data_IF_272086407486
#
_entry.id   IF_272086407486
#
_cell.length_a   1.000
_cell.length_b   1.000
_cell.length_c   1.000
_cell.angle_alpha   90.00
_cell.angle_beta   90.00
_cell.angle_gamma   90.00
#
_symmetry.space_group_name_H-M   'P 1'
#
loop_
_entity.id
_entity.type
_entity.pdbx_description
1 polymer ?
#
# COMPACT_ATOMS: atom_id res chain seq x y z
N UNK A 1 -18.35 -1.09 3.29
CA UNK A 1 -17.54 -2.38 2.50
C UNK A 1 -16.37 -1.70 2.04
N UNK A 2 -15.26 -2.65 2.15
CA UNK A 2 -14.04 -1.90 1.89
C UNK A 2 -13.90 -2.58 0.22
N UNK A 3 -13.16 -1.14 0.01
CA UNK A 3 -12.45 -1.34 -1.32
C UNK A 3 -11.09 -0.91 -1.75
N UNK A 4 -10.36 -2.01 -2.68
CA UNK A 4 -8.52 -2.04 -2.81
C UNK A 4 -8.50 0.09 -2.95
N UNK A 5 -7.14 0.25 -2.88
CA UNK A 5 -6.92 2.19 -3.23
C UNK A 5 -5.79 1.64 -3.98
N UNK A 6 -5.77 2.64 -5.12
CA UNK A 6 -4.69 2.48 -6.16
C UNK A 6 -4.07 4.20 -5.82
N UNK A 7 -3.20 4.28 -6.29
CA UNK A 7 -2.78 5.64 -6.82
C UNK A 7 -1.74 5.48 -7.89
N UNK A 8 -2.47 5.73 -8.92
CA UNK A 8 -1.53 5.59 -10.81
C UNK A 8 -0.82 6.84 -10.85
N UNK A 9 -0.31 6.58 -11.56
CA UNK A 9 0.88 7.60 -11.84
C UNK A 9 1.72 7.21 -13.62
N UNK A 10 1.53 8.60 -14.64
CA UNK A 10 1.64 8.83 -15.98
C UNK A 10 3.20 9.64 -15.38
N UNK A 11 3.99 9.70 -17.03
CA UNK A 11 5.36 9.97 -16.84
C UNK A 11 5.04 10.77 -18.45
N UNK A 12 5.84 12.07 -18.57
CA UNK A 12 5.66 12.94 -19.98
C UNK A 12 6.49 11.38 -20.97
N UNK A 13 5.99 11.63 -21.81
CA UNK A 13 7.05 10.97 -23.08
C UNK A 13 8.04 9.64 -22.50
N UNK A 14 7.09 8.90 -22.12
CA UNK A 14 7.62 7.72 -21.48
C UNK A 14 8.10 6.91 -22.56
N UNK A 15 9.53 6.42 -22.15
CA UNK A 15 10.45 5.57 -22.71
C UNK A 15 10.62 4.00 -21.61
N UNK A 16 9.90 3.33 -22.52
CA UNK A 16 9.63 1.91 -21.94
C UNK A 16 11.44 1.52 -20.96
N UNK A 17 12.45 1.70 -21.29
CA UNK A 17 13.50 1.47 -20.97
C UNK A 17 14.15 2.16 -19.86
N UNK A 18 13.08 3.60 -19.75
CA UNK A 18 12.97 4.45 -18.57
C UNK A 18 12.29 3.36 -17.29
N UNK A 19 11.28 2.75 -17.40
CA UNK A 19 10.55 2.16 -16.22
C UNK A 19 11.55 1.68 -15.65
N UNK A 20 12.59 0.79 -14.94
CA UNK A 20 13.26 0.41 -14.06
C UNK A 20 13.83 1.61 -13.21
N UNK A 21 14.48 2.74 -13.71
CA UNK A 21 14.67 4.15 -13.16
C UNK A 21 13.41 4.89 -12.51
N UNK A 22 12.53 4.73 -12.99
CA UNK A 22 10.86 5.10 -12.56
C UNK A 22 10.44 4.90 -11.04
N UNK A 23 11.16 3.31 -11.26
CA UNK A 23 9.93 2.46 -10.17
C UNK A 23 10.85 2.68 -9.01
N UNK A 24 12.73 2.14 -9.08
CA UNK A 24 13.74 3.12 -8.36
C UNK A 24 13.17 3.87 -7.38
N UNK A 25 13.11 5.21 -8.10
CA UNK A 25 12.56 6.38 -8.16
C UNK A 25 11.26 6.92 -6.77
N UNK A 26 10.17 6.14 -7.40
CA UNK A 26 9.08 5.61 -6.99
C UNK A 26 9.67 5.04 -5.42
N UNK A 27 10.00 4.04 -5.51
CA UNK A 27 10.49 3.07 -4.58
C UNK A 27 10.96 3.69 -3.35
N UNK A 28 12.49 4.74 -3.66
CA UNK A 28 12.47 5.20 -3.05
C UNK A 28 11.86 6.51 -1.76
N UNK A 29 10.99 7.04 -2.86
CA UNK A 29 10.00 8.10 -2.16
C UNK A 29 9.10 7.58 -1.02
N UNK A 30 8.93 5.74 -1.49
CA UNK A 30 7.57 5.39 -0.32
C UNK A 30 8.97 5.01 0.59
N UNK A 31 10.15 4.45 0.60
CA UNK A 31 10.78 4.20 1.67
C UNK A 31 11.05 5.51 2.43
N UNK A 32 11.07 6.91 1.89
CA UNK A 32 11.46 7.73 3.09
C UNK A 32 10.05 8.02 4.15
N UNK A 33 8.88 7.46 3.72
CA UNK A 33 7.73 7.70 4.23
C UNK A 33 7.19 6.88 5.33
N UNK A 34 7.19 5.43 4.31
CA UNK A 34 6.55 4.38 4.84
C UNK A 34 6.73 4.09 6.31
N UNK A 35 8.38 4.58 6.93
CA UNK A 35 8.85 4.09 8.82
C UNK A 35 9.50 3.22 8.53
N UNK A 36 9.93 2.84 9.94
CA UNK A 36 10.47 1.85 10.26
C UNK A 36 11.84 0.82 9.31
N UNK A 37 12.60 0.15 9.87
CA UNK A 37 12.97 -0.77 9.23
C UNK A 37 12.65 -1.41 7.99
N UNK A 38 11.48 -2.21 8.15
CA UNK A 38 10.79 -2.78 7.11
C UNK A 38 10.08 -2.10 6.10
N UNK A 39 9.70 -0.98 5.87
CA UNK A 39 9.47 -0.32 4.90
C UNK A 39 10.43 0.57 3.91
N UNK A 40 11.72 0.03 4.42
CA UNK A 40 13.09 0.83 3.62
C UNK A 40 13.78 -0.64 2.41
N UNK A 41 13.39 -1.61 2.65
CA UNK A 41 13.41 -2.99 1.42
C UNK A 41 12.58 -3.31 0.89
N UNK A 42 12.65 -4.22 -0.41
CA UNK A 42 12.02 -5.08 -0.77
C UNK A 42 11.52 -6.33 -0.22
N UNK A 43 10.36 -7.07 0.18
CA UNK A 43 9.76 -7.93 0.50
C UNK A 43 9.78 -9.02 -0.50
N UNK A 44 9.04 -8.84 -1.31
CA UNK A 44 8.93 -9.39 -2.70
C UNK A 44 9.11 -8.97 -4.02
N UNK A 45 9.60 -9.55 -4.91
CA UNK A 45 9.49 -9.73 -6.30
C UNK A 45 9.44 -10.42 -7.32
N UNK A 46 8.14 -9.97 -8.57
CA UNK A 46 7.48 -10.77 -8.66
C UNK A 46 7.54 -9.54 -10.37
N UNK A 47 8.00 -10.62 -11.50
CA UNK A 47 7.38 -10.56 -13.19
C UNK A 47 6.26 -11.66 -13.58
N UNK A 48 5.48 -10.51 -14.02
CA UNK A 48 4.06 -11.65 -15.34
C UNK A 48 4.48 -11.11 -16.30
N UNK A 49 4.37 -12.07 -17.52
CA UNK A 49 4.19 -12.19 -18.43
C UNK A 49 2.73 -12.31 -18.85
N UNK A 50 2.86 -11.07 -19.93
CA UNK A 50 1.29 -11.18 -20.75
C UNK A 50 0.26 -10.78 -20.13
N UNK A 51 -0.22 -11.11 -18.96
CA UNK A 51 -1.23 -10.99 -18.03
C UNK A 51 -1.20 -10.85 -16.14
N UNK A 52 -2.00 -10.74 -15.45
CA UNK A 52 -2.00 -11.13 -14.05
C UNK A 52 -2.13 -12.79 -13.79
N UNK A 53 -3.01 -13.29 -15.02
CA UNK A 53 -3.44 -14.40 -14.83
C UNK A 53 -2.52 -15.59 -15.01
N UNK A 54 -1.63 -15.26 -15.85
CA UNK A 54 0.05 -15.87 -15.92
C UNK A 54 0.65 -16.66 -14.75
N UNK A 55 1.40 -17.43 -14.86
CA UNK A 55 2.56 -17.48 -14.02
C UNK A 55 3.59 -16.68 -14.20
N UNK A 56 4.35 -16.17 -12.87
CA UNK A 56 4.94 -15.77 -13.05
C UNK A 56 6.97 -16.06 -13.32
N UNK A 57 7.14 -15.56 -14.21
CA UNK A 57 8.85 -16.14 -15.11
C UNK A 57 9.85 -16.02 -14.34
N UNK A 58 9.63 -14.70 -13.25
CA UNK A 58 10.56 -14.36 -12.19
C UNK A 58 9.91 -13.75 -10.78
N UNK A 59 10.15 -15.02 -9.54
CA UNK A 59 9.60 -14.52 -8.33
C UNK A 59 10.94 -14.53 -7.53
N UNK A 60 11.01 -13.21 -6.54
CA UNK A 60 12.05 -13.68 -5.46
C UNK A 60 11.33 -13.54 -3.80
N UNK A 61 11.58 -13.90 -2.54
CA UNK A 61 10.98 -13.13 -1.59
C UNK A 61 12.48 -13.02 -0.84
N UNK A 62 12.19 -11.97 -0.10
CA UNK A 62 13.12 -11.20 0.75
C UNK A 62 13.09 -11.09 1.96
N UNK A 63 14.12 -12.00 2.90
CA UNK A 63 13.47 -12.32 4.56
C UNK A 63 14.28 -11.01 4.69
N UNK A 64 13.64 -10.41 5.92
CA UNK A 64 13.79 -8.83 6.36
C UNK A 64 14.12 -8.91 7.79
N UNK A 65 14.02 -9.97 8.46
CA UNK A 65 13.70 -9.84 9.61
C UNK A 65 15.02 -9.68 10.06
N UNK A 66 14.83 -9.80 11.64
CA UNK A 66 16.21 -9.65 12.57
C UNK A 66 16.92 -11.03 13.01
N UNK A 67 16.72 -11.85 12.14
CA UNK A 67 17.40 -13.24 12.15
C UNK A 67 17.78 -13.40 10.54
N UNK A 68 17.58 -12.19 9.70
CA UNK A 68 17.86 -12.77 8.39
C UNK A 68 19.29 -12.15 8.40
N UNK A 69 20.29 -12.90 7.46
CA UNK A 69 21.63 -12.33 6.75
C UNK A 69 21.35 -11.03 6.24
N UNK A 70 21.92 -10.13 6.95
CA UNK A 70 22.31 -8.75 5.81
C UNK A 70 22.23 -9.13 4.28
N UNK A 71 21.11 -8.98 3.72
CA UNK A 71 21.63 -9.15 2.18
C UNK A 71 21.00 -7.97 1.54
N UNK A 72 22.31 -7.30 0.30
CA UNK A 72 22.00 -6.80 -0.26
C UNK A 72 21.11 -6.54 -1.60
N UNK A 73 20.60 -7.87 -1.76
CA UNK A 73 19.77 -8.11 -2.66
C UNK A 73 18.20 -7.64 -2.22
N UNK A 74 17.49 -7.02 -0.88
CA UNK A 74 16.46 -6.35 -0.38
C UNK A 74 16.84 -4.91 -0.82
N UNK A 75 17.71 -4.66 -1.48
CA UNK A 75 18.39 -3.44 -1.88
C UNK A 75 17.50 -2.86 -2.79
N UNK A 76 16.56 -1.80 -3.04
CA UNK A 76 15.01 -1.09 -3.78
C UNK A 76 16.16 -1.02 -5.21
N UNK A 77 17.61 -0.59 -5.51
CA UNK A 77 18.21 -0.83 -6.67
C UNK A 77 18.31 -2.37 -7.15
N UNK A 78 18.94 -3.00 -6.12
CA UNK A 78 19.74 -4.34 -6.51
C UNK A 78 18.25 -5.05 -7.00
N UNK A 79 17.29 -5.30 -6.09
CA UNK A 79 16.05 -6.27 -6.45
C UNK A 79 15.25 -5.53 -7.56
N UNK A 80 15.13 -4.24 -8.10
CA UNK A 80 14.77 -3.64 -9.11
C UNK A 80 15.62 -4.03 -10.41
N UNK A 81 17.32 -3.73 -10.93
CA UNK A 81 17.45 -4.51 -11.68
C UNK A 81 17.98 -5.93 -11.71
N UNK A 82 17.68 -6.79 -10.57
CA UNK A 82 17.60 -7.98 -11.18
C UNK A 82 16.17 -8.47 -11.82
N UNK A 83 15.17 -8.23 -11.42
CA UNK A 83 13.71 -8.10 -11.71
C UNK A 83 13.85 -7.76 -13.07
N UNK A 84 14.07 -6.94 -13.20
CA UNK A 84 14.54 -5.64 -14.78
C UNK A 84 15.42 -6.42 -15.68
N UNK A 85 15.97 -7.50 -15.27
CA UNK A 85 17.06 -8.05 -16.26
C UNK A 85 16.82 -8.14 -17.91
N UNK A 86 15.53 -8.92 -17.86
CA UNK A 86 14.90 -9.25 -19.15
C UNK A 86 14.00 -8.25 -19.21
N UNK A 87 14.15 -6.83 -19.52
CA UNK A 87 13.03 -6.17 -19.64
C UNK A 87 12.05 -6.27 -21.01
N UNK A 88 11.15 -6.51 -20.56
CA UNK A 88 10.33 -6.67 -22.40
C UNK A 88 8.74 -6.58 -21.50
N UNK A 89 8.52 -5.64 -23.31
CA UNK A 89 7.00 -5.25 -23.08
C UNK A 89 5.79 -5.61 -22.69
N UNK A 90 5.89 -6.90 -22.56
CA UNK A 90 4.49 -7.77 -22.61
C UNK A 90 4.75 -7.68 -21.05
N UNK A 91 5.75 -7.59 -20.15
CA UNK A 91 5.52 -8.05 -18.72
C UNK A 91 5.15 -7.05 -17.89
N UNK A 92 4.67 -7.44 -16.55
CA UNK A 92 4.37 -6.40 -15.26
C UNK A 92 5.55 -6.49 -14.51
N UNK A 93 6.30 -5.57 -14.18
CA UNK A 93 7.09 -5.78 -12.70
C UNK A 93 6.31 -5.62 -11.43
N UNK A 94 6.49 -6.02 -10.53
CA UNK A 94 5.97 -5.72 -9.46
C UNK A 94 6.93 -5.98 -7.73
N UNK A 95 6.51 -4.74 -7.23
CA UNK A 95 7.44 -5.16 -5.87
C UNK A 95 7.17 -5.08 -4.66
N UNK A 96 6.81 -5.47 -3.37
CA UNK A 96 6.29 -5.56 -2.37
C UNK A 96 7.08 -4.84 -1.00
N UNK A 97 6.87 -3.99 -0.85
CA UNK A 97 7.07 -3.03 0.47
C UNK A 97 5.72 -3.14 1.58
N UNK A 98 6.91 -3.11 2.83
CA UNK A 98 5.73 -2.87 4.10
C UNK A 98 5.60 -1.66 4.57
N UNK A 99 4.49 -0.97 4.95
CA UNK A 99 3.97 0.57 5.66
C UNK A 99 3.37 0.12 6.87
N UNK A 100 4.05 0.69 7.70
CA UNK A 100 3.50 0.93 9.32
C UNK A 100 2.04 1.86 9.38
N UNK A 101 1.20 1.34 9.56
CA UNK A 101 -0.89 2.23 9.46
C UNK A 101 -1.01 1.66 10.58
N UNK A 102 -1.90 2.41 11.13
CA UNK A 102 -2.40 2.35 12.49
C UNK A 102 -3.72 1.66 12.00
N UNK A 103 -4.21 0.31 12.64
CA UNK A 103 -5.07 -0.59 12.52
C UNK A 103 -5.70 -0.57 13.74
N UNK A 104 -7.18 -0.78 13.65
CA UNK A 104 -7.82 -1.24 15.17
C UNK A 104 -7.64 -2.52 15.28
N UNK A 105 -7.55 -3.17 16.50
CA UNK A 105 -7.47 -4.46 17.00
C UNK A 105 -8.94 -4.62 16.97
N UNK A 106 -9.22 -5.33 16.21
CA UNK A 106 -10.71 -5.91 16.75
C UNK A 106 -10.98 -7.35 17.38
N UNK A 107 -12.21 -7.53 18.68
CA UNK A 107 -12.28 -8.11 19.81
C UNK A 107 -11.96 -9.16 19.75
N UNK A 108 -12.02 -9.87 18.46
CA UNK A 108 -12.03 -11.29 17.57
C UNK A 108 -11.00 -11.69 17.99
N UNK A 109 -9.54 -10.90 17.97
CA UNK A 109 -8.07 -11.63 18.27
C UNK A 109 -8.11 -11.72 19.88
N UNK A 110 -9.00 -10.60 20.52
CA UNK A 110 -8.64 -10.90 21.86
C UNK A 110 -9.64 -12.50 22.77
N UNK A 111 -10.91 -12.43 22.27
CA UNK A 111 -11.71 -13.83 22.71
C UNK A 111 -10.50 -15.04 22.45
N UNK A 112 -9.97 -14.92 20.64
CA UNK A 112 -8.77 -16.43 20.45
C UNK A 112 -7.83 -16.25 21.37
N UNK A 113 -7.00 -15.16 22.25
CA UNK A 113 -5.77 -15.31 22.85
C UNK A 113 -6.22 -15.78 24.83
N UNK A 114 -7.84 -15.90 24.97
CA UNK A 114 -7.71 -16.01 26.50
C UNK A 114 -8.59 -17.37 26.57
N UNK A 115 -8.71 -18.20 25.71
CA UNK A 115 -9.90 -19.64 25.63
C UNK A 115 -10.84 -19.44 26.65
N UNK A 116 -11.82 -17.75 26.40
CA UNK A 116 -12.85 -17.65 27.33
C UNK A 116 -13.79 -18.41 26.81
N UNK A 117 -14.92 -18.93 27.47
CA UNK A 117 -15.88 -19.47 27.29
C UNK A 117 -17.25 -18.67 26.39
N UNK A 118 -17.85 -18.77 25.46
CA UNK A 118 -19.11 -18.28 24.79
C UNK A 118 -20.18 -17.68 26.10
N UNK A 119 -20.06 -18.18 27.52
CA UNK A 119 -21.33 -17.75 28.25
C UNK A 119 -20.39 -16.87 29.78
N UNK A 120 -19.27 -16.76 29.79
CA UNK A 120 -18.71 -15.90 30.64
C UNK A 120 -19.07 -14.71 30.62
N UNK A 121 -19.99 -14.09 31.79
CA UNK A 121 -20.43 -12.54 32.09
C UNK A 121 -19.56 -11.49 32.05
N UNK A 122 -18.26 -11.71 32.47
CA UNK A 122 -17.16 -10.75 31.74
C UNK A 122 -16.95 -10.48 30.23
N UNK A 123 -17.81 -11.38 29.21
CA UNK A 123 -17.37 -10.78 27.65
C UNK A 123 -18.50 -10.03 27.88
N UNK A 124 -19.83 -9.68 28.29
CA UNK A 124 -20.76 -8.77 27.95
C UNK A 124 -20.39 -7.25 28.63
N UNK A 125 -19.49 -7.63 29.75
CA UNK A 125 -18.67 -6.08 30.69
C UNK A 125 -17.57 -5.82 29.60
N UNK A 126 -16.45 -6.34 28.89
CA UNK A 126 -15.79 -6.11 28.58
C UNK A 126 -16.15 -5.80 27.10
N UNK A 127 -16.98 -5.62 26.81
CA UNK A 127 -17.70 -4.98 25.28
C UNK A 127 -17.67 -3.58 25.02
N UNK A 128 -17.26 -2.95 26.13
CA UNK A 128 -17.67 -1.64 25.28
C UNK A 128 -15.95 -0.76 26.04
N UNK A 129 -14.89 -1.39 25.50
CA UNK A 129 -13.46 -1.12 26.51
C UNK A 129 -12.95 -0.91 25.01
N UNK A 130 -12.54 0.43 24.71
CA UNK A 130 -11.33 1.00 23.71
C UNK A 130 -11.11 0.74 22.89
N UNK A 131 -11.63 0.68 21.54
CA UNK A 131 -10.94 -0.09 20.47
C UNK A 131 -9.33 0.39 20.35
N UNK A 132 -8.54 -0.56 20.58
CA UNK A 132 -6.87 -0.38 20.98
C UNK A 132 -6.15 -0.11 19.47
N UNK A 133 -5.59 1.01 19.47
CA UNK A 133 -4.99 1.07 17.79
C UNK A 133 -3.69 0.47 17.94
N UNK A 134 -2.99 -0.06 17.32
CA UNK A 134 -1.42 -0.56 16.89
C UNK A 134 -1.24 -0.41 15.63
N UNK A 135 0.18 0.15 15.65
CA UNK A 135 0.93 0.39 14.18
C UNK A 135 1.20 -1.42 13.32
N UNK A 136 0.76 -1.72 12.22
CA UNK A 136 0.42 -2.84 11.94
C UNK A 136 1.41 -2.93 10.60
N UNK A 137 2.77 -3.59 9.92
CA UNK A 137 3.07 -3.92 9.11
C UNK A 137 1.58 -4.22 7.89
N UNK A 138 1.53 -3.28 7.07
CA UNK A 138 0.49 -3.28 5.72
C UNK A 138 1.39 -3.52 4.79
N UNK A 139 1.03 -4.56 3.67
CA UNK A 139 1.39 -4.68 2.20
C UNK A 139 1.47 -3.74 1.09
N UNK A 140 2.42 -3.00 0.56
CA UNK A 140 1.76 -1.88 -0.42
C UNK A 140 2.58 -2.44 -1.79
N UNK A 141 1.93 -3.14 -2.82
CA UNK A 141 2.54 -3.67 -4.13
C UNK A 141 2.94 -2.08 -5.10
N UNK A 142 4.14 -2.17 -5.62
CA UNK A 142 4.23 -1.28 -6.89
C UNK A 142 4.38 -1.81 -7.79
N UNK A 143 3.55 -1.74 -8.54
CA UNK A 143 3.45 -2.04 -9.90
C UNK A 143 4.10 -1.22 -10.98
N UNK A 144 4.80 -1.67 -12.31
CA UNK A 144 5.27 -1.08 -13.33
C UNK A 144 4.99 -1.71 -14.44
N UNK A 145 4.40 -1.32 -15.50
CA UNK A 145 3.24 -1.64 -16.87
C UNK A 145 4.27 -1.56 -18.07
N UNK A 146 4.66 -3.07 -18.69
CA UNK A 146 4.98 -2.91 -20.33
C UNK A 146 3.68 -2.10 -20.93
N UNK A 147 4.04 -1.85 -21.96
CA UNK A 147 2.83 -0.83 -22.87
C UNK A 147 2.40 -2.00 -23.53
N UNK A 148 2.95 -3.56 -24.04
CA UNK A 148 2.00 -4.58 -24.75
C UNK A 148 1.44 -5.57 -23.38
N UNK A 149 2.26 -4.80 -21.97
CA UNK A 149 1.14 -6.35 -21.29
C UNK A 149 -0.58 -6.23 -20.58
N UNK A 150 -1.34 -6.73 -20.51
CA UNK A 150 -2.47 -6.59 -20.52
C UNK A 150 -3.42 -5.97 -20.91
N UNK A 151 -3.64 -6.16 -22.50
CA UNK A 151 -4.31 -5.12 -23.83
C UNK A 151 -3.67 -3.37 -23.33
N UNK A 152 -2.53 -3.40 -22.90
CA UNK A 152 -1.69 -2.03 -23.20
C UNK A 152 -2.35 -1.16 -21.87
N UNK A 153 -2.90 -1.91 -20.94
CA UNK A 153 -3.78 -1.63 -19.28
C UNK A 153 -2.97 -0.22 -19.02
N UNK A 154 -1.49 -0.22 -19.58
CA UNK A 154 -0.78 0.98 -18.71
C UNK A 154 -1.85 2.14 -18.89
N UNK A 155 -2.32 2.69 -20.08
CA UNK A 155 -3.15 3.98 -20.16
C UNK A 155 -4.07 4.31 -19.16
N UNK A 156 -5.19 3.63 -19.26
CA UNK A 156 -5.54 3.56 -17.95
C UNK A 156 -5.10 3.09 -16.41
N UNK A 157 -4.17 2.49 -16.23
CA UNK A 157 -3.56 1.91 -15.07
C UNK A 157 -2.50 3.09 -14.19
N UNK A 158 -2.09 3.78 -15.44
CA UNK A 158 -0.61 4.51 -15.33
C UNK A 158 1.01 4.01 -16.07
N UNK A 159 1.96 4.42 -16.34
CA UNK A 159 3.10 3.42 -16.15
C UNK A 159 3.08 2.77 -15.15
N UNK A 160 3.04 3.51 -13.28
CA UNK A 160 3.41 2.77 -12.32
C UNK A 160 2.18 3.22 -11.74
N UNK A 161 1.85 1.72 -10.87
CA UNK A 161 0.56 1.45 -10.04
C UNK A 161 0.64 1.41 -8.94
N UNK A 162 0.40 1.93 -7.80
CA UNK A 162 1.10 1.53 -6.21
C UNK A 162 -0.88 1.42 -5.80
N UNK A 163 -0.57 -0.32 -5.18
CA UNK A 163 -1.75 -1.14 -4.74
C UNK A 163 -1.80 -0.74 -3.37
N UNK A 164 -2.23 0.13 -2.38
CA UNK A 164 -2.03 -0.08 -1.17
C UNK A 164 -3.27 -1.02 -0.10
N UNK A 165 -3.19 -1.62 -1.02
CA UNK A 165 -4.83 -2.78 -0.22
C UNK A 165 -6.02 -2.04 0.16
N UNK A 166 -6.86 -2.52 1.11
CA UNK A 166 -7.86 -2.24 1.16
C UNK A 166 -8.09 -0.72 1.96
N UNK A 167 -8.59 -0.28 1.68
CA UNK A 167 -8.96 1.69 2.02
C UNK A 167 -9.67 1.63 3.59
N UNK A 168 -9.36 0.34 4.81
CA UNK A 168 -10.03 0.41 6.07
C UNK A 168 -9.30 1.52 6.93
N UNK A 169 -7.66 1.45 6.06
CA UNK A 169 -6.99 2.24 7.26
C UNK A 169 -6.88 3.68 7.12
N UNK A 170 -7.86 4.33 6.27
CA UNK A 170 -7.69 5.59 5.59
C UNK A 170 -9.39 5.63 5.77
N UNK A 171 -10.46 4.48 5.04
CA UNK A 171 -11.65 4.96 5.49
C UNK A 171 -12.26 4.71 6.79
N UNK A 172 -13.42 5.44 7.29
CA UNK A 172 -14.10 4.86 8.57
C UNK A 172 -15.63 4.74 7.86
N UNK A 173 -16.36 2.94 8.24
CA UNK A 173 -17.46 2.89 7.91
C UNK A 173 -18.19 3.28 8.70
N UNK A 174 -18.86 4.40 8.08
CA UNK A 174 -20.05 5.25 8.12
C UNK A 174 -21.20 4.19 9.03
N UNK A 175 -20.99 2.78 8.22
CA UNK A 175 -21.87 2.59 8.78
C UNK A 175 -21.87 1.79 10.15
N UNK A 176 -21.26 2.01 11.31
CA UNK A 176 -20.98 2.20 12.45
C UNK A 176 -21.97 3.75 13.13
N UNK A 177 -23.46 3.20 12.61
CA UNK A 177 -23.96 4.67 12.86
C UNK A 177 -24.14 4.76 14.38
N UNK A 178 -24.44 6.12 15.20
CA UNK A 178 -24.57 6.52 16.33
C UNK A 178 -23.28 6.08 17.77
N UNK A 179 -22.19 5.60 17.03
CA UNK A 179 -21.37 5.74 17.87
C UNK A 179 -20.46 6.99 17.60
N UNK A 180 -20.45 7.48 18.30
CA UNK A 180 -19.53 8.93 18.51
C UNK A 180 -17.96 8.71 18.54
N UNK A 181 -17.36 8.86 17.53
CA UNK A 181 -15.98 8.34 17.28
C UNK A 181 -14.99 8.67 18.34
N UNK A 182 -14.18 8.24 19.23
CA UNK A 182 -13.29 8.35 19.88
C UNK A 182 -12.59 9.40 19.13
N UNK A 183 -11.92 10.27 19.79
CA UNK A 183 -10.60 11.15 19.20
C UNK A 183 -9.67 10.68 18.78
N UNK A 184 -9.65 8.89 19.70
CA UNK A 184 -8.28 8.83 19.53
C UNK A 184 -8.26 8.17 17.66
N UNK A 185 -9.38 7.41 17.03
CA UNK A 185 -9.61 6.49 16.30
C UNK A 185 -9.61 8.28 15.25
N UNK A 186 -9.88 9.03 15.13
CA UNK A 186 -9.97 10.39 14.26
C UNK A 186 -8.48 10.86 14.56
N UNK A 187 -7.64 10.73 15.19
CA UNK A 187 -6.43 11.30 15.19
C UNK A 187 -5.23 9.90 14.51
N UNK A 188 -5.49 8.47 14.61
CA UNK A 188 -4.76 7.68 14.21
C UNK A 188 -5.36 7.39 12.53
N UNK A 189 -6.01 7.86 11.77
CA UNK A 189 -6.64 7.75 10.82
C UNK A 189 -6.58 8.61 10.15
N UNK A 190 -6.27 10.36 10.84
CA UNK A 190 -6.11 11.49 10.54
C UNK A 190 -4.14 11.65 9.93
N UNK A 191 -4.03 10.46 11.00
CA UNK A 191 -1.95 10.30 10.49
C UNK A 191 -1.85 9.23 9.31
N UNK A 192 -2.69 7.83 9.27
CA UNK A 192 -2.42 7.66 8.00
C UNK A 192 -2.61 8.22 6.79
N UNK A 193 -3.68 8.84 6.82
CA UNK A 193 -4.22 9.58 5.42
C UNK A 193 -2.83 10.88 5.45
N UNK A 194 -2.50 11.70 6.65
CA UNK A 194 -1.25 12.79 6.28
C UNK A 194 0.26 11.64 5.62
N UNK A 195 0.18 10.70 5.90
CA UNK A 195 1.22 9.56 5.38
C UNK A 195 0.66 9.43 3.92
N UNK A 196 0.02 8.87 3.38
CA UNK A 196 -0.71 8.75 2.17
C UNK A 196 -0.50 9.97 1.20
N UNK A 197 -0.39 10.95 2.01
CA UNK A 197 -0.59 12.19 1.35
C UNK A 197 0.53 12.57 1.17
N UNK A 198 1.58 12.59 2.32
CA UNK A 198 2.97 12.91 1.98
C UNK A 198 3.78 12.11 1.03
N UNK A 199 3.12 10.54 0.74
CA UNK A 199 3.70 9.78 -0.39
C UNK A 199 3.09 10.44 -1.54
N UNK A 200 1.70 10.98 -1.95
CA UNK A 200 1.27 10.93 -2.98
C UNK A 200 2.06 12.85 -3.14
N UNK A 201 2.44 13.63 -2.63
CA UNK A 201 3.01 14.55 -2.82
C UNK A 201 4.38 14.10 -3.17
N UNK A 202 5.27 13.41 -2.31
CA UNK A 202 7.09 13.51 -2.32
C UNK A 202 6.90 12.50 -3.80
N UNK A 203 5.83 12.01 -4.50
CA UNK A 203 6.02 11.15 -6.00
C UNK A 203 5.95 12.41 -6.87
N UNK A 204 5.13 13.08 -6.98
CA UNK A 204 4.85 14.26 -7.78
C UNK A 204 5.93 15.19 -7.30
N UNK A 205 6.58 15.94 -6.92
CA UNK A 205 7.59 16.60 -6.50
C UNK A 205 9.32 15.66 -6.93
N UNK A 206 9.32 14.63 -6.79
CA UNK A 206 10.40 14.28 -7.16
C UNK A 206 10.83 13.30 -8.27
N UNK A 207 9.50 12.75 -9.03
CA UNK A 207 9.31 11.16 -9.75
C UNK A 207 9.07 11.88 -10.86
N UNK A 208 9.12 13.10 -11.26
CA UNK A 208 9.03 14.18 -12.39
C UNK A 208 7.32 13.26 -13.27
N UNK A 209 6.59 12.80 -13.13
CA UNK A 209 5.40 12.39 -13.07
C UNK A 209 4.92 13.85 -13.85
N UNK A 210 3.85 13.40 -15.23
CA UNK A 210 3.24 14.37 -15.80
C UNK A 210 1.69 14.27 -15.10
N UNK A 211 0.95 13.47 -14.66
CA UNK A 211 0.33 13.08 -13.68
C UNK A 211 -0.09 12.37 -12.93
N UNK A 212 -0.98 12.18 -11.84
CA UNK A 212 -1.36 10.60 -11.03
C UNK A 212 -2.74 10.86 -10.67
N UNK A 213 -3.53 9.91 -10.23
CA UNK A 213 -4.40 9.61 -9.88
C UNK A 213 -5.01 8.97 -8.79
N UNK A 214 -4.93 9.07 -8.00
CA UNK A 214 -5.87 8.53 -6.35
C UNK A 214 -7.15 8.02 -6.33
N UNK A 215 -7.34 6.72 -5.94
CA UNK A 215 -8.75 5.84 -6.65
C UNK A 215 -9.15 4.63 -5.71
N UNK A 216 -10.28 3.97 -5.82
CA UNK A 216 -11.01 3.04 -5.54
C UNK A 216 -11.34 2.30 -6.26
N UNK A 217 -11.34 0.98 -6.07
CA UNK A 217 -12.06 -0.45 -6.93
C UNK A 217 -13.49 -0.01 -7.61
N UNK A 218 -14.13 0.44 -6.64
CA UNK A 218 -14.90 1.00 -6.98
C UNK A 218 -15.72 2.01 -7.96
N UNK A 219 -14.69 3.05 -8.39
CA UNK A 219 -14.86 4.14 -9.39
C UNK A 219 -14.44 5.32 -8.88
N UNK A 220 -14.50 5.84 -6.79
CA UNK A 220 -14.89 6.86 -6.46
C UNK A 220 -13.54 7.59 -6.21
N UNK A 221 -13.70 9.14 -6.47
CA UNK A 221 -12.21 9.76 -6.54
C UNK A 221 -12.14 10.04 -5.23
N UNK A 222 -11.41 8.99 -4.19
CA UNK A 222 -11.06 8.79 -2.81
C UNK A 222 -10.18 10.62 -2.35
N UNK A 223 -9.51 10.92 -3.33
CA UNK A 223 -8.86 12.32 -3.14
C UNK A 223 -9.95 13.69 -2.61
N UNK A 224 -11.14 13.50 -3.22
CA UNK A 224 -12.02 14.26 -2.54
C UNK A 224 -12.32 14.51 -0.98
N UNK A 225 -12.85 13.06 -1.04
CA UNK A 225 -13.13 12.26 -0.05
C UNK A 225 -12.17 13.17 1.29
N UNK A 226 -10.76 12.58 1.16
CA UNK A 226 -9.66 12.88 1.94
C UNK A 226 -9.39 14.17 1.93
N UNK A 227 -9.15 14.73 1.33
CA UNK A 227 -9.09 16.14 1.37
C UNK A 227 -10.29 16.81 2.70
N UNK A 228 -11.65 16.82 2.19
CA UNK A 228 -12.72 17.16 2.30
C UNK A 228 -12.68 16.79 3.98
N UNK A 229 -12.34 15.61 4.31
CA UNK A 229 -11.94 15.38 5.86
C UNK A 229 -11.04 15.89 6.53
N UNK A 230 -10.14 16.09 5.50
CA UNK A 230 -8.72 16.74 6.84
C UNK A 230 -9.28 18.18 6.87
N UNK A 231 -10.18 18.72 5.99
CA UNK A 231 -10.55 20.69 6.30
C UNK A 231 -11.80 20.64 7.67
N UNK A 232 -12.28 18.63 7.63
CA UNK A 232 -13.35 19.02 9.07
C UNK A 232 -12.80 18.62 10.23
N UNK A 233 -11.44 18.03 10.29
CA UNK A 233 -10.48 17.56 11.37
C UNK A 233 -9.39 18.85 12.03
N UNK A 234 -9.52 19.79 10.84
CA UNK A 234 -8.89 21.10 11.30
C UNK A 234 -9.48 22.13 11.87
#
# INVERSE_FOLDING_TARGET
>A
MADQLYLSLWFPNFRFEALPAAMVSVLRQFALISGGPEGKRVAAASVYPISFTESPTYQRIYVNDDRAEDSEASIIENAVAEATEQLHDDMAYEFEMKWKLWTPLHDDDFHNRLDLGPDSESAAAFGRLDTTWKLQPATVRILGFGPNFDDASYGQNGHIRIDFGLDTPWIMDDTVEDTELDEVAQKRIQQNIEMLLAFTLSVEKHCGISSRLLWTESGEPLAEKLIARLQRLN
#
